data_IF_989707664775
#
_entry.id   IF_989707664775
#
_cell.length_a   1.000
_cell.length_b   1.000
_cell.length_c   1.000
_cell.angle_alpha   90.00
_cell.angle_beta   90.00
_cell.angle_gamma   90.00
#
_symmetry.space_group_name_H-M   'P 1'
#
loop_
_entity.id
_entity.type
_entity.pdbx_description
1 polymer ?
#
# COMPACT_ATOMS: atom_id res chain seq x y z
N UNK A 1 -28.71 -19.61 -33.90
CA UNK A 1 -29.14 -20.10 -32.36
C UNK A 1 -28.18 -19.46 -31.35
N UNK A 2 -28.63 -18.28 -30.78
CA UNK A 2 -28.21 -17.35 -29.80
C UNK A 2 -28.37 -17.93 -28.46
N UNK A 3 -27.16 -18.52 -27.49
CA UNK A 3 -27.15 -18.73 -26.45
C UNK A 3 -26.72 -17.68 -25.83
N UNK A 4 -28.35 -17.50 -25.27
CA UNK A 4 -28.62 -16.84 -24.05
C UNK A 4 -27.83 -16.71 -22.65
N UNK A 5 -26.27 -16.22 -22.47
CA UNK A 5 -25.51 -16.05 -21.80
C UNK A 5 -26.49 -15.76 -20.21
N UNK A 6 -27.15 -16.08 -19.65
CA UNK A 6 -27.54 -16.15 -18.73
C UNK A 6 -26.63 -15.32 -17.41
N UNK A 7 -25.99 -14.07 -17.66
CA UNK A 7 -25.03 -13.52 -16.64
C UNK A 7 -25.24 -13.54 -15.07
N UNK A 8 -24.94 -14.90 -14.83
CA UNK A 8 -25.43 -15.10 -12.62
C UNK A 8 -24.60 -13.93 -12.60
N UNK A 9 -24.82 -13.20 -12.00
CA UNK A 9 -24.15 -12.26 -10.83
C UNK A 9 -23.34 -13.07 -10.27
N UNK A 10 -21.94 -12.73 -9.87
CA UNK A 10 -21.36 -13.37 -8.67
C UNK A 10 -21.39 -12.37 -7.79
N UNK A 11 -21.99 -12.39 -6.55
CA UNK A 11 -22.50 -11.11 -6.12
C UNK A 11 -20.56 -10.66 -5.42
N UNK A 12 -20.28 -12.19 -4.92
CA UNK A 12 -18.63 -11.55 -5.00
C UNK A 12 -17.75 -10.58 -5.38
N UNK A 13 -17.94 -10.81 -6.82
CA UNK A 13 -17.14 -9.59 -7.65
C UNK A 13 -17.81 -8.09 -7.65
N UNK A 14 -19.32 -7.80 -7.10
CA UNK A 14 -19.17 -6.35 -6.28
C UNK A 14 -18.59 -6.09 -5.35
N UNK A 15 -18.60 -6.73 -4.43
CA UNK A 15 -17.13 -6.71 -3.41
C UNK A 15 -16.03 -6.10 -3.88
N UNK A 16 -15.71 -6.05 -4.80
CA UNK A 16 -13.95 -6.01 -5.67
C UNK A 16 -13.58 -4.44 -5.08
N UNK A 17 -14.65 -3.72 -5.70
CA UNK A 17 -14.40 -2.08 -5.48
C UNK A 17 -13.99 -1.72 -3.45
N UNK A 18 -14.55 -2.78 -3.21
CA UNK A 18 -14.45 -2.37 -1.74
C UNK A 18 -13.38 -3.55 -0.91
N UNK A 19 -12.95 -4.14 -1.46
CA UNK A 19 -11.20 -4.83 -1.23
C UNK A 19 -10.50 -4.02 -1.54
N UNK A 20 -10.89 -3.84 -2.88
CA UNK A 20 -9.39 -2.58 -2.56
C UNK A 20 -9.29 -1.56 -1.85
N UNK A 21 -10.46 -0.69 -1.52
CA UNK A 21 -10.22 0.05 -0.28
C UNK A 21 -9.72 -0.58 1.12
N UNK A 22 -10.05 -1.71 1.45
CA UNK A 22 -9.86 -2.04 2.71
C UNK A 22 -7.94 -2.42 2.20
N UNK A 23 -7.71 -2.52 1.16
CA UNK A 23 -6.41 -2.75 1.04
C UNK A 23 -5.27 -1.37 1.12
N UNK A 24 -6.08 -0.11 0.88
CA UNK A 24 -5.28 1.12 0.97
C UNK A 24 -5.52 1.41 2.56
N UNK A 25 -6.53 0.89 3.43
CA UNK A 25 -7.06 1.50 4.85
C UNK A 25 -5.70 0.16 5.30
N UNK A 26 -5.83 -0.72 4.89
CA UNK A 26 -4.99 -1.87 5.93
C UNK A 26 -3.17 -0.98 5.39
N UNK A 27 -2.99 -0.65 4.69
CA UNK A 27 -2.01 0.08 4.48
C UNK A 27 -1.78 1.39 5.43
N UNK A 28 -2.35 2.23 5.73
CA UNK A 28 -2.31 3.28 6.80
C UNK A 28 -2.43 2.73 7.80
N UNK A 29 -3.26 1.86 8.53
CA UNK A 29 -3.23 0.45 9.60
C UNK A 29 -1.93 0.12 9.82
N UNK A 30 -1.25 -0.27 8.85
CA UNK A 30 -0.36 -0.76 9.61
C UNK A 30 1.44 0.16 9.61
N UNK A 31 1.02 1.10 9.11
CA UNK A 31 1.89 2.90 9.08
C UNK A 31 1.87 2.99 10.77
N UNK A 32 0.17 3.33 10.99
CA UNK A 32 -0.20 3.50 12.37
C UNK A 32 0.76 2.89 13.14
N UNK A 33 0.50 0.95 13.50
CA UNK A 33 0.01 0.33 14.39
C UNK A 33 2.19 0.40 14.57
N UNK A 34 2.85 0.57 13.56
CA UNK A 34 4.74 0.44 13.58
C UNK A 34 4.92 1.59 14.09
N UNK A 35 4.33 2.38 14.46
CA UNK A 35 4.49 3.67 15.22
C UNK A 35 4.81 4.63 13.99
N UNK A 36 5.36 4.12 13.01
CA UNK A 36 5.78 5.09 11.61
C UNK A 36 5.24 6.64 11.69
N UNK A 37 3.74 6.35 12.34
CA UNK A 37 3.07 7.94 12.50
C UNK A 37 3.50 8.80 13.46
N UNK A 38 3.98 8.57 14.83
CA UNK A 38 4.91 8.81 15.84
C UNK A 38 5.80 9.39 15.69
N UNK A 39 6.64 8.60 14.77
CA UNK A 39 8.13 8.54 14.32
C UNK A 39 7.75 10.08 13.36
N UNK A 40 6.90 9.72 12.64
CA UNK A 40 6.92 10.70 11.74
C UNK A 40 6.37 12.36 12.16
N UNK A 41 5.72 12.32 13.18
CA UNK A 41 5.77 13.49 14.15
C UNK A 41 6.63 14.00 14.65
N UNK A 42 7.82 13.22 15.19
CA UNK A 42 8.84 13.82 16.09
C UNK A 42 9.61 14.61 15.58
N UNK A 43 9.57 15.09 14.15
CA UNK A 43 10.72 15.87 13.51
C UNK A 43 11.89 15.86 14.02
N UNK A 44 12.15 14.50 13.88
CA UNK A 44 13.84 14.27 14.11
C UNK A 44 14.44 13.83 12.46
N UNK A 45 15.10 14.88 11.82
CA UNK A 45 15.04 15.10 10.54
C UNK A 45 16.68 14.20 10.66
N UNK A 46 17.64 13.92 11.50
CA UNK A 46 18.93 13.62 11.60
C UNK A 46 18.56 12.10 11.54
N UNK A 47 17.46 11.17 11.91
CA UNK A 47 17.20 9.89 12.05
C UNK A 47 17.01 9.16 10.69
N UNK A 48 17.42 8.19 10.64
CA UNK A 48 17.37 7.47 9.59
C UNK A 48 16.12 6.83 9.55
N UNK A 49 15.22 6.11 10.25
CA UNK A 49 14.03 6.15 10.59
C UNK A 49 13.35 6.66 10.74
N UNK A 50 13.32 8.18 10.87
CA UNK A 50 12.34 9.02 11.16
C UNK A 50 12.38 9.26 9.22
N UNK A 51 13.16 9.52 8.58
CA UNK A 51 13.27 9.55 7.22
C UNK A 51 12.44 8.55 6.43
N UNK A 52 12.73 7.00 6.96
CA UNK A 52 12.01 6.16 6.48
C UNK A 52 10.31 6.39 6.72
N UNK A 53 9.80 6.53 7.92
CA UNK A 53 8.83 6.92 8.31
C UNK A 53 7.87 8.04 7.75
N UNK A 54 8.61 9.20 7.33
CA UNK A 54 8.32 10.01 6.72
C UNK A 54 7.84 9.54 5.17
N UNK A 55 8.82 8.96 4.42
CA UNK A 55 8.42 8.33 2.94
C UNK A 55 7.20 7.32 3.14
N UNK A 56 7.43 6.59 4.06
CA UNK A 56 6.00 4.75 4.46
C UNK A 56 4.82 6.21 4.68
N UNK A 57 4.70 7.43 5.19
CA UNK A 57 3.59 8.29 5.14
C UNK A 57 2.98 9.03 4.01
N UNK A 58 4.11 9.21 3.71
CA UNK A 58 3.96 10.12 2.48
C UNK A 58 3.15 9.41 1.19
N UNK A 59 4.19 8.01 1.25
CA UNK A 59 3.81 7.50 -0.10
C UNK A 59 1.96 6.37 -0.16
N UNK A 60 1.73 6.18 0.92
CA UNK A 60 0.55 6.03 1.63
C UNK A 60 -0.50 6.61 1.55
N UNK A 61 0.01 7.78 2.02
CA UNK A 61 -1.08 9.46 1.06
C UNK A 61 -1.95 9.38 0.02
N UNK A 62 -0.23 9.22 -0.75
CA UNK A 62 -0.64 9.57 -2.23
C UNK A 62 -1.23 8.17 -2.68
N UNK A 63 -1.18 7.03 -2.34
CA UNK A 63 -1.78 5.66 -2.64
C UNK A 63 -3.59 5.65 -2.38
N UNK A 64 -3.55 6.41 -1.68
CA UNK A 64 -4.74 6.55 -0.66
C UNK A 64 -5.31 8.29 -2.29
N UNK A 65 -5.02 9.12 -1.86
CA UNK A 65 -5.45 9.97 -3.14
C UNK A 65 -5.37 9.75 -4.96
N UNK A 66 -4.64 8.53 -4.89
CA UNK A 66 -4.77 8.18 -6.36
C UNK A 66 -6.10 7.03 -6.38
N UNK A 67 -6.46 6.60 -5.48
CA UNK A 67 -7.76 5.95 -5.07
C UNK A 67 -9.19 7.14 -5.55
N UNK A 68 -8.85 7.83 -5.38
CA UNK A 68 -9.89 9.09 -5.50
C UNK A 68 -9.53 9.19 -7.25
N UNK A 69 -8.79 9.67 -8.10
CA UNK A 69 -8.33 9.87 -9.25
C UNK A 69 -8.83 9.05 -10.12
N UNK A 70 -9.25 9.50 -11.49
CA UNK A 70 -10.03 8.71 -12.69
C UNK A 70 -8.54 7.69 -13.16
N UNK A 71 -7.48 8.50 -12.96
CA UNK A 71 -6.06 7.89 -13.99
C UNK A 71 -5.60 7.04 -12.97
N UNK A 72 -5.31 5.81 -13.47
CA UNK A 72 -4.18 4.82 -12.55
C UNK A 72 -3.20 5.67 -11.91
N UNK A 73 -2.46 6.01 -12.75
CA UNK A 73 -1.02 6.74 -12.61
C UNK A 73 -0.34 7.05 -11.48
N UNK A 74 -1.16 7.88 -10.84
CA UNK A 74 -0.85 7.89 -9.04
C UNK A 74 -0.58 6.91 -8.38
N UNK A 75 -1.31 5.66 -8.61
CA UNK A 75 -2.04 5.00 -7.85
C UNK A 75 -0.88 3.91 -7.96
N UNK A 76 -0.47 3.20 -9.57
CA UNK A 76 0.50 2.84 -9.74
C UNK A 76 2.07 2.76 -9.37
N UNK A 77 2.57 4.20 -9.50
CA UNK A 77 3.49 5.25 -9.00
C UNK A 77 3.72 5.04 -7.31
N UNK A 78 2.58 5.16 -6.79
CA UNK A 78 2.37 5.28 -5.26
C UNK A 78 2.86 3.38 -4.92
N UNK A 79 2.34 2.56 -5.40
CA UNK A 79 2.48 1.25 -5.60
C UNK A 79 3.80 0.74 -5.58
N UNK A 80 4.68 1.42 -6.46
CA UNK A 80 5.91 0.53 -6.76
C UNK A 80 7.04 1.74 -6.07
N UNK A 81 6.65 3.04 -5.57
CA UNK A 81 6.92 3.21 -3.99
C UNK A 81 7.37 2.76 -3.60
N UNK A 82 5.80 2.29 -2.67
CA UNK A 82 5.69 1.42 -1.74
C UNK A 82 6.75 0.29 -1.96
N UNK A 83 6.73 -0.54 -2.30
CA UNK A 83 7.24 -1.96 -2.93
C UNK A 83 8.93 -1.46 -3.04
N UNK A 84 9.35 -0.62 -3.27
CA UNK A 84 11.02 -0.21 -3.03
C UNK A 84 11.21 0.58 -1.85
N UNK A 85 10.64 0.95 -1.11
CA UNK A 85 10.90 1.93 0.11
C UNK A 85 10.64 0.25 1.34
N UNK A 86 9.62 -0.60 0.80
CA UNK A 86 9.78 -1.48 1.71
C UNK A 86 10.81 -2.54 1.69
N UNK A 87 11.48 -2.93 0.31
CA UNK A 87 12.54 -3.71 0.34
C UNK A 87 13.61 -3.13 0.62
N UNK A 88 13.86 -1.63 0.76
CA UNK A 88 15.14 -0.90 1.03
C UNK A 88 14.80 -0.78 2.90
N UNK A 89 13.92 -0.92 3.44
CA UNK A 89 13.69 -0.65 4.72
C UNK A 89 13.66 -2.67 5.79
N UNK A 90 14.00 -3.60 4.53
CA UNK A 90 14.20 -4.84 4.91
C UNK A 90 15.62 -5.33 4.99
N UNK A 91 16.59 -4.70 3.97
CA UNK A 91 17.74 -5.02 3.60
C UNK A 91 18.65 -4.07 4.17
N UNK A 92 18.26 -3.00 4.95
CA UNK A 92 18.84 -2.36 5.98
C UNK A 92 19.42 -2.76 6.88
N UNK A 93 20.90 -2.83 7.19
CA UNK A 93 21.69 -4.01 8.16
C UNK A 93 21.10 -3.86 9.48
N UNK A 94 20.89 -2.99 10.07
CA UNK A 94 20.13 -2.55 11.44
C UNK A 94 18.68 -3.27 11.59
N UNK A 95 18.13 -3.80 10.47
CA UNK A 95 16.51 -3.99 10.35
C UNK A 95 16.06 -5.53 9.67
N UNK A 96 17.11 -6.22 9.57
CA UNK A 96 16.54 -7.77 9.33
C UNK A 96 16.33 -8.08 10.50
N UNK A 97 14.87 -7.91 10.94
CA UNK A 97 14.75 -8.81 12.43
C UNK A 97 12.74 -8.95 12.09
N UNK A 98 12.30 -10.29 12.81
CA UNK A 98 11.08 -11.22 12.41
C UNK A 98 10.04 -9.91 12.91
N UNK A 99 10.08 -8.58 13.65
CA UNK A 99 9.12 -7.49 13.13
C UNK A 99 8.66 -7.26 12.33
N UNK A 100 10.07 -6.62 11.98
CA UNK A 100 10.18 -5.74 10.80
C UNK A 100 9.60 -6.26 8.70
N UNK A 101 10.02 -8.65 9.33
CA UNK A 101 9.60 -9.48 8.32
C UNK A 101 8.12 -9.02 8.26
N UNK A 102 7.36 -9.08 9.14
CA UNK A 102 5.60 -9.03 9.67
C UNK A 102 5.73 -7.74 9.19
N UNK A 103 6.23 -6.56 9.76
CA UNK A 103 5.54 -4.86 8.56
C UNK A 103 5.71 -5.52 7.36
N UNK A 104 7.23 -5.24 6.51
CA UNK A 104 7.23 -5.00 5.02
C UNK A 104 6.73 -6.14 4.47
N UNK A 105 6.25 -7.09 4.71
CA UNK A 105 5.53 -8.35 3.76
C UNK A 105 4.57 -7.98 3.29
N UNK A 106 3.32 -7.42 4.06
CA UNK A 106 2.09 -6.69 4.01
C UNK A 106 2.51 -5.39 2.74
N UNK A 107 2.80 -4.64 3.56
CA UNK A 107 3.39 -3.84 2.56
C UNK A 107 3.75 -3.59 1.36
N UNK A 108 5.02 -4.65 1.10
CA UNK A 108 5.19 -5.03 -0.39
C UNK A 108 4.31 -5.29 -1.17
N UNK A 109 3.64 -6.63 -0.85
CA UNK A 109 2.55 -6.98 -1.25
C UNK A 109 1.10 -6.01 -1.53
N UNK A 110 0.85 -4.96 -0.58
CA UNK A 110 -0.16 -4.18 -1.08
C UNK A 110 0.41 -3.20 -1.63
N UNK A 111 1.74 -2.87 -2.01
CA UNK A 111 1.99 -1.75 -3.45
C UNK A 111 2.07 -2.78 -4.15
N UNK A 112 2.69 -4.07 -4.41
CA UNK A 112 3.10 -5.24 -5.69
C UNK A 112 1.48 -5.18 -5.89
N UNK A 113 0.31 -5.17 -5.55
CA UNK A 113 -0.95 -5.25 -6.07
C UNK A 113 -1.26 -4.35 -6.98
N UNK A 114 -1.16 -2.54 -6.07
CA UNK A 114 -1.41 -1.52 -6.97
C UNK A 114 -0.53 -1.13 -7.67
N UNK A 115 0.52 -1.34 -7.44
CA UNK A 115 1.72 -1.34 -9.18
C UNK A 115 1.08 -2.46 -10.36
N UNK A 116 0.80 -3.19 -9.97
CA UNK A 116 0.34 -4.39 -10.63
C UNK A 116 -1.06 -3.86 -12.03
N UNK A 117 -2.30 -3.82 -10.83
CA UNK A 117 -3.48 -3.56 -11.24
C UNK A 117 -4.01 -1.67 -11.19
N UNK A 118 -3.41 -0.65 -10.56
CA UNK A 118 -3.33 0.56 -10.26
C UNK A 118 -4.80 0.77 -9.78
N UNK A 119 -6.09 1.69 -10.69
CA UNK A 119 -6.90 1.57 -10.16
C UNK A 119 -8.17 0.20 -10.67
N UNK A 120 -7.63 -0.50 -11.56
CA UNK A 120 -8.35 -1.74 -12.31
C UNK A 120 -8.65 -2.50 -10.87
N UNK A 121 -9.79 -3.35 -11.50
CA UNK A 121 -10.17 -4.62 -10.75
C UNK A 121 -11.17 -5.29 -11.60
#
# INVERSE_FOLDING_TARGET
MYKHKSSIMNPLKSLVPLAKWLLRFSAIAIIYTINYLELALSFSFNSPKYLMALAYSIITILLVVGGFQKTAKLTVISGFLLVLISIIDLFAIEAFSVPNLIASIPLTSIGFYFMARGNEG
#
